data_IF_191689342393
#
_entry.id   IF_191689342393
#
_cell.length_a   1.000
_cell.length_b   1.000
_cell.length_c   1.000
_cell.angle_alpha   90.00
_cell.angle_beta   90.00
_cell.angle_gamma   90.00
#
_symmetry.space_group_name_H-M   'P 1'
#
loop_
_entity.id
_entity.type
_entity.pdbx_description
1 polymer ?
#
# COMPACT_ATOMS: atom_id res chain seq x y z
N UNK A 1 -9.30 2.61 -25.92
CA UNK A 1 -10.14 3.14 -24.73
C UNK A 1 -9.50 2.65 -23.25
N UNK A 2 -8.39 3.34 -22.46
CA UNK A 2 -7.99 2.62 -21.56
C UNK A 2 -8.66 2.48 -20.25
N UNK A 3 -8.83 1.65 -19.21
CA UNK A 3 -9.98 1.32 -17.97
C UNK A 3 -9.43 2.94 -17.10
N UNK A 4 -10.54 3.24 -16.37
CA UNK A 4 -10.48 4.77 -15.36
C UNK A 4 -8.94 4.55 -14.41
N UNK A 5 -8.63 2.98 -13.93
CA UNK A 5 -7.56 2.83 -13.04
C UNK A 5 -5.84 2.59 -13.67
N UNK A 6 -6.10 3.27 -14.81
CA UNK A 6 -5.05 2.61 -15.57
C UNK A 6 -4.13 4.31 -15.23
N UNK A 7 -2.61 4.28 -15.10
CA UNK A 7 -1.69 5.48 -15.61
C UNK A 7 -1.92 6.16 -16.94
N UNK A 8 -2.08 7.51 -16.23
CA UNK A 8 -2.80 8.16 -17.99
C UNK A 8 -1.36 8.19 -18.86
N UNK A 9 -1.43 7.80 -20.19
CA UNK A 9 0.03 7.92 -20.82
C UNK A 9 1.14 6.66 -20.97
N UNK A 10 0.40 6.03 -19.70
CA UNK A 10 0.96 5.09 -18.82
C UNK A 10 1.38 3.80 -20.37
N UNK A 11 1.92 3.00 -20.29
CA UNK A 11 1.79 1.28 -21.10
C UNK A 11 2.12 0.43 -19.84
N UNK A 12 1.65 -0.94 -20.14
CA UNK A 12 1.62 -1.76 -19.29
C UNK A 12 3.18 -2.52 -18.98
N UNK A 13 3.10 -2.99 -17.71
CA UNK A 13 4.72 -3.28 -17.60
C UNK A 13 4.59 -4.07 -17.04
N UNK A 14 5.99 -5.16 -17.74
CA UNK A 14 5.99 -6.94 -17.48
C UNK A 14 6.62 -6.80 -15.98
N UNK A 15 5.54 -8.09 -15.44
CA UNK A 15 6.08 -8.26 -13.83
C UNK A 15 7.22 -8.51 -13.32
N UNK A 16 7.45 -8.08 -12.07
CA UNK A 16 8.81 -7.84 -11.61
C UNK A 16 9.87 -6.68 -12.24
N UNK A 17 9.16 -6.06 -13.24
CA UNK A 17 9.84 -4.83 -13.62
C UNK A 17 10.34 -4.08 -12.22
N UNK A 18 9.69 -3.91 -11.39
CA UNK A 18 9.31 -3.03 -10.09
C UNK A 18 9.53 -3.78 -9.09
N UNK A 19 10.82 -4.25 -8.70
CA UNK A 19 10.59 -5.77 -7.70
C UNK A 19 10.22 -4.83 -6.07
N UNK A 20 10.43 -3.14 -6.13
CA UNK A 20 9.83 -2.83 -4.75
C UNK A 20 8.96 -2.32 -4.88
N UNK A 21 7.60 -2.19 -6.04
CA UNK A 21 6.27 -1.86 -5.91
C UNK A 21 5.47 -2.59 -5.11
N UNK A 22 5.01 -1.95 -4.36
CA UNK A 22 3.66 -2.71 -3.36
C UNK A 22 2.29 -2.23 -3.48
N UNK A 23 1.08 -2.80 -3.22
CA UNK A 23 0.02 -2.73 -3.29
C UNK A 23 -0.39 -2.43 -1.68
N UNK A 24 -1.01 -1.02 -0.99
CA UNK A 24 -1.13 -1.01 -0.08
C UNK A 24 -2.31 -0.56 0.34
N UNK A 25 -3.35 -1.38 1.69
CA UNK A 25 -4.86 -1.78 1.34
C UNK A 25 -5.23 -1.60 2.92
N UNK A 26 -5.81 -0.58 3.29
CA UNK A 26 -6.36 -0.06 4.02
C UNK A 26 -7.87 -0.15 4.90
N UNK A 27 -8.19 -1.14 5.82
CA UNK A 27 -9.33 -1.37 5.70
C UNK A 27 -9.53 -0.68 7.14
N UNK A 28 -10.90 -0.03 7.27
CA UNK A 28 -11.59 0.70 8.53
C UNK A 28 -13.07 0.01 8.10
N UNK A 29 -13.68 0.04 9.71
CA UNK A 29 -15.62 -0.06 9.52
C UNK A 29 -15.99 0.34 8.28
N UNK A 30 -16.69 0.06 7.31
CA UNK A 30 -16.85 0.90 6.31
C UNK A 30 -16.31 1.52 4.95
N UNK A 31 -15.31 1.40 5.29
CA UNK A 31 -14.48 2.53 4.27
C UNK A 31 -13.28 1.33 3.91
N UNK A 32 -12.72 1.52 2.84
CA UNK A 32 -11.53 0.68 2.21
C UNK A 32 -10.76 1.48 1.53
N UNK A 33 -9.20 2.03 1.88
CA UNK A 33 -8.62 2.56 0.92
C UNK A 33 -7.23 1.94 0.35
N UNK A 34 -6.67 2.64 -0.67
CA UNK A 34 -5.73 1.81 -1.47
C UNK A 34 -4.75 2.81 -1.82
N UNK A 35 -3.03 2.49 -1.75
CA UNK A 35 -2.65 3.43 -1.92
C UNK A 35 -1.14 2.60 -3.00
N UNK A 36 -0.37 3.15 -3.79
CA UNK A 36 1.02 2.58 -3.39
C UNK A 36 1.96 2.46 -2.88
N UNK A 37 3.39 2.04 -2.65
CA UNK A 37 4.56 2.24 -2.35
C UNK A 37 5.49 1.61 -2.57
N UNK A 38 6.78 1.94 -2.00
CA UNK A 38 8.12 0.89 -2.33
C UNK A 38 8.62 0.52 -1.27
N UNK A 39 9.07 -0.53 -1.40
CA UNK A 39 10.10 -1.14 -0.13
C UNK A 39 11.53 -0.58 -0.71
N UNK A 40 12.01 0.20 0.62
CA UNK A 40 13.08 0.72 0.96
C UNK A 40 14.43 0.17 1.55
N UNK A 41 14.11 -0.73 2.05
CA UNK A 41 14.81 -1.87 2.74
C UNK A 41 13.47 -3.12 3.91
N UNK A 42 14.00 -4.18 3.76
CA UNK A 42 13.53 -5.14 5.05
C UNK A 42 13.51 -4.49 6.22
N UNK A 43 12.37 -4.26 7.00
CA UNK A 43 10.91 -4.38 7.03
C UNK A 43 10.63 -3.24 6.88
N UNK A 44 10.50 -2.26 6.16
CA UNK A 44 10.39 -0.99 5.77
C UNK A 44 10.00 -0.50 4.16
N UNK A 45 8.61 -0.33 3.97
CA UNK A 45 7.94 0.26 2.97
C UNK A 45 7.72 1.76 3.11
N UNK A 46 8.08 2.79 1.97
CA UNK A 46 7.68 4.39 2.00
C UNK A 46 6.32 4.13 1.00
N UNK A 47 5.29 5.33 1.80
CA UNK A 47 4.59 5.84 1.02
C UNK A 47 4.47 7.47 1.07
N UNK A 48 2.83 7.58 0.60
CA UNK A 48 2.97 9.10 1.24
C UNK A 48 1.92 9.25 2.00
N UNK A 49 2.14 10.43 2.87
CA UNK A 49 1.66 10.33 4.67
C UNK A 49 0.00 11.02 4.35
N UNK A 50 -0.48 11.17 3.18
CA UNK A 50 -1.73 11.10 3.44
C UNK A 50 -2.50 9.75 3.01
N UNK A 51 -1.68 8.84 2.46
CA UNK A 51 -2.47 7.16 2.61
C UNK A 51 -2.43 7.33 3.93
N UNK A 52 -1.84 7.58 4.94
CA UNK A 52 -1.47 6.70 6.54
C UNK A 52 -2.66 7.67 7.41
N UNK A 53 -3.04 8.84 6.48
CA UNK A 53 -3.79 9.81 7.40
C UNK A 53 -4.77 8.95 8.57
N UNK A 54 -5.61 8.34 7.81
CA UNK A 54 -6.96 7.71 9.29
C UNK A 54 -6.38 6.65 9.35
N UNK A 55 -5.23 5.76 9.29
CA UNK A 55 -4.25 4.77 9.92
C UNK A 55 -3.56 4.90 11.13
N UNK A 56 -3.62 6.46 11.72
CA UNK A 56 -2.40 6.77 12.84
C UNK A 56 -2.36 5.87 14.18
N UNK A 57 -3.21 5.30 14.05
CA UNK A 57 -3.64 3.74 15.00
C UNK A 57 -3.80 2.34 14.53
N UNK A 58 -3.06 2.02 13.92
CA UNK A 58 -3.20 0.54 13.77
C UNK A 58 -3.06 -0.42 15.00
N UNK A 59 -4.24 -1.66 14.76
CA UNK A 59 -4.46 -1.74 15.62
C UNK A 59 -4.93 -3.58 15.35
N UNK A 60 -4.59 -4.63 16.13
CA UNK A 60 -5.03 -5.90 15.51
C UNK A 60 -6.56 -6.35 15.71
N UNK A 61 -7.46 -5.34 16.34
CA UNK A 61 -8.86 -5.46 16.25
C UNK A 61 -9.95 -5.26 15.27
N UNK A 62 -10.81 -5.43 15.36
CA UNK A 62 -11.59 -5.26 14.36
C UNK A 62 -12.40 -3.96 14.21
N UNK A 63 -12.15 -3.47 15.36
CA UNK A 63 -12.35 -1.89 15.83
C UNK A 63 -11.65 -0.58 15.70
N UNK A 64 -10.62 -1.27 14.51
CA UNK A 64 -9.49 -0.27 14.38
C UNK A 64 -8.90 -0.31 13.19
N UNK A 65 -8.41 0.46 12.61
CA UNK A 65 -7.16 0.17 10.76
C UNK A 65 -6.75 -0.57 10.89
N UNK A 66 -6.83 -1.70 9.64
CA UNK A 66 -5.94 -2.86 9.59
C UNK A 66 -5.32 -2.11 8.30
N UNK A 67 -3.52 -2.27 8.38
CA UNK A 67 -3.12 -2.10 7.35
C UNK A 67 -2.20 -2.90 6.68
N UNK A 68 -2.55 -3.30 5.27
CA UNK A 68 -2.18 -4.44 5.04
C UNK A 68 -0.72 -4.53 3.66
N UNK A 69 0.17 -4.99 3.40
CA UNK A 69 0.73 -4.70 1.43
C UNK A 69 0.43 -5.73 0.99
N UNK A 70 0.14 -6.18 -0.38
CA UNK A 70 0.58 -6.95 -1.74
C UNK A 70 1.57 -6.93 -1.75
N UNK A 71 2.44 -8.16 -2.26
CA UNK A 71 3.98 -8.01 -2.95
C UNK A 71 4.20 -9.16 -3.45
N UNK A 72 4.22 -9.13 -5.01
CA UNK A 72 4.28 -10.49 -5.64
C UNK A 72 5.36 -10.13 -6.67
N UNK A 73 6.33 -10.84 -6.51
CA UNK A 73 7.89 -11.21 -6.86
C UNK A 73 7.78 -12.03 -7.86
N UNK A 74 7.24 -12.60 -8.36
CA UNK A 74 6.74 -13.57 -9.58
C UNK A 74 5.13 -13.63 -9.71
N UNK A 75 5.00 -13.32 -10.94
CA UNK A 75 3.32 -13.65 -11.63
C UNK A 75 2.94 -15.38 -11.64
N UNK A 76 3.97 -15.81 -11.97
CA UNK A 76 3.73 -17.34 -12.64
C UNK A 76 3.96 -18.73 -11.13
N UNK A 77 2.68 -18.10 -10.58
CA UNK A 77 2.89 -19.18 -9.49
C UNK A 77 2.95 -18.76 -7.51
N UNK A 78 2.67 -18.88 -7.06
CA UNK A 78 2.24 -18.37 -5.19
C UNK A 78 1.62 -17.76 -5.00
N UNK A 79 0.37 -17.56 -4.38
CA UNK A 79 -0.34 -16.82 -3.77
C UNK A 79 0.03 -15.57 -3.10
N UNK A 80 -1.02 -14.54 -4.09
CA UNK A 80 -0.70 -13.48 -3.46
C UNK A 80 -0.49 -13.15 -1.76
N UNK A 81 0.47 -12.86 -1.06
CA UNK A 81 1.42 -12.72 -0.17
C UNK A 81 1.08 -11.75 0.75
N UNK A 82 -0.29 -11.60 1.46
CA UNK A 82 -0.70 -10.35 1.91
C UNK A 82 0.01 -10.32 3.82
N UNK A 83 0.30 -9.26 3.61
CA UNK A 83 1.21 -9.36 4.69
C UNK A 83 0.83 -7.84 6.12
N UNK A 84 1.09 -8.18 6.87
CA UNK A 84 0.30 -7.19 8.26
C UNK A 84 1.43 -6.04 8.58
N UNK A 85 1.08 -4.80 8.41
CA UNK A 85 2.11 -3.38 8.76
C UNK A 85 1.58 -3.15 10.44
N UNK A 86 2.90 -3.66 11.15
CA UNK A 86 2.75 -3.65 12.61
C UNK A 86 2.60 -1.74 12.84
N UNK A 87 3.43 -0.92 12.39
CA UNK A 87 3.69 0.63 12.44
C UNK A 87 3.80 1.15 11.36
N UNK A 88 3.16 2.41 11.42
CA UNK A 88 3.10 3.67 10.79
C UNK A 88 4.33 4.69 11.23
N UNK A 89 5.33 4.66 10.57
CA UNK A 89 6.04 5.89 11.29
C UNK A 89 5.92 7.60 10.34
N UNK A 90 5.32 8.44 10.79
CA UNK A 90 4.75 9.56 10.15
C UNK A 90 5.76 10.29 10.46
N UNK A 91 6.13 11.19 9.72
CA UNK A 91 7.01 12.53 9.46
C UNK A 91 6.19 13.42 10.07
N UNK A 92 6.45 14.53 10.99
CA UNK A 92 6.01 15.19 11.25
C UNK A 92 5.26 16.11 10.58
N UNK A 93 3.64 16.61 10.90
CA UNK A 93 2.90 17.42 9.65
C UNK A 93 3.15 17.95 8.16
N UNK A 94 2.11 16.71 7.91
CA UNK A 94 1.55 16.85 6.50
C UNK A 94 0.39 17.83 6.72
N UNK A 95 0.26 19.08 6.84
CA UNK A 95 -1.31 20.22 6.40
C UNK A 95 -1.16 20.25 5.00
N UNK A 96 -2.20 19.86 4.61
CA UNK A 96 -2.81 20.29 2.98
C UNK A 96 -3.27 21.91 3.13
N UNK A 97 -2.43 22.25 2.87
CA UNK A 97 -2.29 23.87 2.48
C UNK A 97 -3.78 23.78 1.59
#
# INVERSE_FOLDING_TARGET
MQPLWSVFGGTEVIVGKYPWMVYLYFTKPGRHSFCGGAIINYPYILTAAQCTHTAKHITRTHTHTKAQFLYKPNFKGTTDTLHDIEKIIQLGSFHLL
#
